data_IF_348907548006
#
_entry.id   IF_348907548006
#
_cell.length_a   1.000
_cell.length_b   1.000
_cell.length_c   1.000
_cell.angle_alpha   90.00
_cell.angle_beta   90.00
_cell.angle_gamma   90.00
#
_symmetry.space_group_name_H-M   'P 1'
#
loop_
_entity.id
_entity.type
_entity.pdbx_description
1 polymer ?
#
# COMPACT_ATOMS: atom_id res chain seq x y z
N UNK A 1 30.03 -33.71 39.58
CA UNK A 1 29.11 -34.45 38.05
C UNK A 1 28.28 -33.39 37.49
N UNK A 2 27.30 -32.12 38.10
CA UNK A 2 26.21 -31.73 38.02
C UNK A 2 26.63 -29.91 37.17
N UNK A 3 27.88 -29.98 37.55
CA UNK A 3 28.41 -28.80 36.55
C UNK A 3 29.20 -29.04 34.82
N UNK A 4 29.55 -30.56 34.53
CA UNK A 4 29.32 -30.76 33.14
C UNK A 4 28.36 -30.41 32.25
N UNK A 5 27.42 -30.83 32.27
CA UNK A 5 25.49 -30.77 32.11
C UNK A 5 25.53 -29.58 31.96
N UNK A 6 25.68 -28.25 32.68
CA UNK A 6 25.65 -26.97 31.97
C UNK A 6 26.51 -26.41 31.05
N UNK A 7 27.58 -27.17 30.39
CA UNK A 7 28.65 -26.59 29.88
C UNK A 7 27.99 -26.94 28.13
N UNK A 8 27.53 -28.56 27.98
CA UNK A 8 27.08 -29.25 26.71
C UNK A 8 25.64 -28.47 26.74
N UNK A 9 24.51 -28.10 27.61
CA UNK A 9 23.75 -26.95 27.13
C UNK A 9 23.78 -26.18 26.44
N UNK A 10 24.30 -25.50 27.07
CA UNK A 10 24.96 -23.99 26.34
C UNK A 10 25.53 -23.83 25.55
N UNK A 11 26.21 -24.94 25.01
CA UNK A 11 27.24 -25.30 23.30
C UNK A 11 26.21 -25.73 22.66
N UNK A 12 25.27 -26.59 22.96
CA UNK A 12 23.83 -27.20 22.03
C UNK A 12 22.64 -25.79 22.10
N UNK A 13 23.07 -25.34 22.41
CA UNK A 13 22.28 -23.71 22.39
C UNK A 13 22.80 -22.66 21.64
N UNK A 14 24.14 -22.40 21.64
CA UNK A 14 24.56 -21.95 20.67
C UNK A 14 25.00 -22.46 19.11
N UNK A 15 24.68 -23.70 19.27
CA UNK A 15 24.33 -24.26 17.89
C UNK A 15 22.77 -23.83 17.09
N UNK A 16 22.26 -23.65 18.25
CA UNK A 16 20.63 -23.24 17.23
C UNK A 16 20.79 -21.69 17.14
N UNK A 17 22.04 -21.04 16.84
CA UNK A 17 21.71 -19.92 16.61
C UNK A 17 21.38 -19.67 14.96
N UNK A 18 19.81 -19.23 14.55
CA UNK A 18 19.67 -19.23 12.98
C UNK A 18 20.64 -18.81 12.30
N UNK A 19 21.19 -19.27 11.32
CA UNK A 19 21.84 -18.39 10.11
C UNK A 19 21.24 -17.57 9.86
N UNK A 20 21.57 -16.27 10.17
CA UNK A 20 20.91 -14.98 10.11
C UNK A 20 21.04 -14.81 8.16
N UNK A 21 20.34 -15.61 7.43
CA UNK A 21 20.64 -15.19 5.76
C UNK A 21 20.48 -13.63 5.83
N UNK A 22 21.49 -13.32 5.26
CA UNK A 22 21.14 -11.85 5.05
C UNK A 22 20.09 -11.64 3.89
N UNK A 23 19.38 -10.46 4.30
CA UNK A 23 18.18 -10.00 3.69
C UNK A 23 18.94 -9.73 2.60
N UNK A 24 17.66 -9.53 1.54
CA UNK A 24 17.84 -9.27 0.03
C UNK A 24 18.13 -7.44 0.03
N UNK A 25 19.79 -7.03 0.33
CA UNK A 25 20.45 -5.72 0.29
C UNK A 25 20.51 -5.67 -1.11
N UNK A 26 20.36 -4.19 -1.62
CA UNK A 26 19.71 -3.27 -3.00
C UNK A 26 18.35 -3.08 -3.80
N UNK A 27 18.47 -2.88 -4.55
CA UNK A 27 17.13 -2.71 -5.58
C UNK A 27 16.13 -3.57 -5.46
N UNK A 28 14.85 -3.36 -4.95
CA UNK A 28 13.70 -4.55 -5.15
C UNK A 28 12.69 -3.76 -5.86
N UNK A 29 13.07 -2.59 -6.68
CA UNK A 29 12.15 -2.28 -7.55
C UNK A 29 12.73 -0.90 -8.03
N UNK A 30 12.34 -0.67 -9.72
CA UNK A 30 12.67 0.53 -10.14
C UNK A 30 11.76 0.59 -11.16
N UNK A 31 11.20 1.97 -11.37
CA UNK A 31 10.02 1.98 -12.74
C UNK A 31 10.68 3.43 -13.33
N UNK A 32 10.99 3.58 -14.73
CA UNK A 32 11.98 4.63 -15.22
C UNK A 32 10.44 5.04 -15.91
N UNK A 33 9.40 4.43 -15.83
CA UNK A 33 8.10 4.56 -17.12
C UNK A 33 8.23 4.17 -18.36
N UNK A 34 9.34 3.53 -18.90
CA UNK A 34 9.25 3.04 -20.49
C UNK A 34 8.57 1.84 -20.18
N UNK A 35 8.43 0.78 -19.10
CA UNK A 35 7.78 -0.19 -19.96
C UNK A 35 6.20 -0.35 -19.97
N UNK A 36 5.81 0.94 -20.64
CA UNK A 36 4.62 0.86 -21.03
C UNK A 36 3.08 1.49 -19.89
N UNK A 37 1.98 1.65 -20.63
CA UNK A 37 0.70 2.11 -19.81
C UNK A 37 0.04 1.11 -19.37
N UNK A 38 -1.31 1.10 -18.77
CA UNK A 38 -2.49 0.35 -18.81
C UNK A 38 -3.20 0.98 -18.84
N UNK A 39 -4.61 1.28 -19.30
CA UNK A 39 -5.77 2.11 -19.10
C UNK A 39 -6.82 1.35 -18.00
N UNK A 40 -6.75 2.41 -17.07
CA UNK A 40 -7.48 1.96 -15.60
C UNK A 40 -9.33 1.23 -15.46
N UNK A 41 -9.68 2.05 -17.00
CA UNK A 41 -11.14 0.82 -17.08
C UNK A 41 -11.25 0.67 -18.94
N UNK A 42 -10.24 1.00 -19.58
CA UNK A 42 -10.23 0.45 -21.50
C UNK A 42 -10.26 1.17 -22.05
N UNK A 43 -10.24 3.10 -22.03
CA UNK A 43 -10.24 3.67 -22.67
C UNK A 43 -9.59 4.95 -22.02
N UNK A 44 -8.75 4.91 -20.81
CA UNK A 44 -7.84 6.03 -20.53
C UNK A 44 -8.58 6.17 -19.16
N UNK A 45 -7.70 6.66 -17.83
CA UNK A 45 -6.78 7.44 -17.85
C UNK A 45 -5.33 6.17 -17.86
N UNK A 46 -3.95 6.56 -18.37
CA UNK A 46 -3.05 5.75 -18.65
C UNK A 46 -2.23 5.73 -17.57
N UNK A 47 -2.01 4.54 -16.83
CA UNK A 47 -0.99 4.72 -15.69
C UNK A 47 0.69 3.39 -16.30
N UNK A 48 1.58 4.35 -15.42
CA UNK A 48 2.73 3.04 -15.70
C UNK A 48 2.82 1.69 -14.84
N UNK A 49 3.03 0.95 -15.94
CA UNK A 49 2.85 -0.74 -15.10
C UNK A 49 4.46 -0.33 -14.04
N UNK A 50 4.66 -1.26 -12.89
CA UNK A 50 3.20 -1.86 -11.98
C UNK A 50 2.48 -0.96 -11.40
N UNK A 51 2.47 0.42 -11.60
CA UNK A 51 2.00 1.37 -10.42
C UNK A 51 0.83 1.16 -10.16
N UNK A 52 -0.05 1.87 -9.37
CA UNK A 52 -1.43 1.56 -9.16
C UNK A 52 -1.67 3.15 -8.61
N UNK A 53 -2.68 3.81 -9.68
CA UNK A 53 -3.46 5.13 -8.69
C UNK A 53 -3.83 5.37 -7.56
N UNK A 54 -3.35 6.20 -6.96
CA UNK A 54 -4.04 6.79 -5.63
C UNK A 54 -4.83 8.59 -5.80
N UNK A 55 -5.95 8.54 -5.21
CA UNK A 55 -6.06 10.01 -5.06
C UNK A 55 -6.86 10.40 -3.58
N UNK A 56 -7.02 11.71 -3.53
CA UNK A 56 -7.85 11.62 -2.60
C UNK A 56 -9.53 11.81 -2.53
N UNK A 57 -9.96 11.03 -2.44
CA UNK A 57 -11.54 10.81 -2.21
C UNK A 57 -12.15 12.47 -2.08
N UNK A 58 -12.66 12.53 -2.98
CA UNK A 58 -13.83 13.83 -2.86
C UNK A 58 -14.57 14.00 -1.97
N UNK A 59 -15.18 12.62 -1.62
CA UNK A 59 -16.45 12.85 -0.49
C UNK A 59 -16.03 12.71 0.69
N UNK A 60 -14.94 12.78 0.71
CA UNK A 60 -13.90 12.66 2.45
C UNK A 60 -13.69 14.23 3.12
N UNK A 61 -14.63 14.54 4.27
CA UNK A 61 -14.43 15.81 4.46
C UNK A 61 -13.43 16.20 4.78
N UNK A 62 -12.22 15.48 4.72
CA UNK A 62 -10.53 16.00 5.03
C UNK A 62 -10.25 16.97 3.54
N UNK A 63 -10.69 16.47 2.52
CA UNK A 63 -10.37 16.70 1.37
C UNK A 63 -11.57 18.24 0.41
N UNK A 64 -12.34 18.70 1.20
CA UNK A 64 -12.76 19.77 0.65
C UNK A 64 -12.30 20.59 -0.78
N UNK A 65 -13.62 20.49 -2.04
CA UNK A 65 -12.53 20.86 -3.20
C UNK A 65 -11.27 20.24 -3.82
N UNK A 66 -10.98 19.04 -3.21
CA UNK A 66 -9.99 18.43 -4.43
C UNK A 66 -11.21 17.51 -5.43
N UNK A 67 -10.33 17.46 -6.53
CA UNK A 67 -11.06 16.74 -7.60
C UNK A 67 -10.30 15.52 -8.05
N UNK A 68 -10.06 14.26 -8.89
CA UNK A 68 -9.84 13.16 -9.08
C UNK A 68 -8.68 14.21 -10.19
N UNK A 69 -7.47 13.57 -10.40
CA UNK A 69 -6.47 13.88 -11.28
C UNK A 69 -7.05 13.06 -12.28
N UNK A 70 -6.37 13.77 -13.68
CA UNK A 70 -6.17 12.76 -14.55
C UNK A 70 -4.87 11.98 -14.40
N UNK A 71 -5.03 11.22 -15.19
CA UNK A 71 -3.18 9.99 -15.35
C UNK A 71 -2.99 9.82 -16.92
N UNK A 72 -1.23 9.81 -17.17
CA UNK A 72 -0.97 9.74 -18.34
C UNK A 72 0.45 9.89 -18.83
N UNK A 73 0.71 10.20 -20.01
CA UNK A 73 2.10 10.45 -19.80
C UNK A 73 1.74 11.67 -21.52
N UNK A 74 3.10 12.42 -20.97
CA UNK A 74 2.93 13.70 -22.18
C UNK A 74 4.44 13.25 -23.06
N UNK A 75 5.29 12.65 -22.50
CA UNK A 75 6.64 12.68 -23.42
C UNK A 75 7.67 14.15 -22.63
N UNK A 76 7.25 14.30 -21.12
CA UNK A 76 8.69 15.18 -20.93
C UNK A 76 8.66 14.07 -19.73
N UNK A 77 9.94 13.72 -19.43
CA UNK A 77 10.91 13.25 -18.78
C UNK A 77 12.01 13.45 -18.34
N UNK A 78 11.95 13.14 -17.04
CA UNK A 78 13.64 13.44 -16.35
C UNK A 78 14.54 11.73 -16.82
N UNK A 79 14.47 11.13 -17.50
CA UNK A 79 15.16 10.57 -18.36
C UNK A 79 14.64 9.45 -19.35
N UNK A 80 14.93 9.14 -19.96
CA UNK A 80 14.60 8.95 -21.07
C UNK A 80 13.17 8.84 -21.60
N UNK A 81 11.84 9.06 -22.18
CA UNK A 81 11.45 9.50 -23.14
C UNK A 81 9.81 9.54 -22.50
N UNK A 82 9.39 8.75 -21.17
CA UNK A 82 8.10 8.39 -20.92
C UNK A 82 8.14 9.09 -19.44
N UNK A 83 6.98 9.54 -18.48
CA UNK A 83 7.18 9.78 -17.18
C UNK A 83 5.57 9.74 -16.81
N UNK A 84 5.37 9.62 -15.52
CA UNK A 84 4.37 9.19 -14.69
C UNK A 84 3.51 10.26 -14.39
N UNK A 85 2.25 10.89 -15.46
CA UNK A 85 1.67 12.44 -15.12
C UNK A 85 0.37 12.32 -14.34
N UNK A 86 0.33 13.19 -13.25
CA UNK A 86 -1.01 13.78 -12.86
C UNK A 86 -1.64 14.97 -13.61
N UNK A 87 -2.71 15.47 -13.41
CA UNK A 87 -2.87 16.64 -14.24
C UNK A 87 -4.59 16.98 -13.67
N UNK A 88 -4.89 18.21 -13.19
CA UNK A 88 -6.24 18.97 -12.68
C UNK A 88 -6.16 20.34 -13.37
N UNK A 89 -7.04 20.69 -14.16
CA UNK A 89 -7.04 21.59 -14.83
C UNK A 89 -8.72 22.54 -14.10
N UNK A 90 -7.70 23.91 -13.85
CA UNK A 90 -8.99 24.29 -13.15
C UNK A 90 -9.53 23.90 -12.01
N UNK A 91 -8.56 23.24 -10.76
CA UNK A 91 -9.17 22.10 -9.62
C UNK A 91 -8.25 22.19 -8.72
N UNK A 92 -8.13 21.80 -7.28
CA UNK A 92 -7.26 21.09 -6.94
C UNK A 92 -7.20 19.70 -6.85
N UNK A 93 -6.12 18.93 -7.51
CA UNK A 93 -5.78 18.09 -7.15
C UNK A 93 -4.76 17.15 -5.47
N UNK A 94 -5.00 15.93 -5.38
CA UNK A 94 -4.17 15.01 -4.79
C UNK A 94 -4.06 13.95 -5.08
N UNK A 95 -3.12 13.90 -5.13
CA UNK A 95 -3.24 12.24 -5.91
C UNK A 95 -1.87 11.73 -6.31
N UNK A 96 -1.60 10.31 -6.85
CA UNK A 96 0.15 10.23 -7.50
C UNK A 96 -0.23 8.47 -7.80
N UNK A 97 1.02 7.64 -7.08
CA UNK A 97 0.87 6.60 -7.17
C UNK A 97 1.37 5.77 -6.14
N UNK A 98 0.68 4.45 -6.17
CA UNK A 98 1.22 3.30 -5.39
C UNK A 98 1.52 1.96 -5.70
N UNK A 99 2.86 1.50 -5.15
CA UNK A 99 2.75 -0.07 -5.57
C UNK A 99 3.38 -1.03 -4.19
N UNK A 100 3.52 -2.05 -4.26
CA UNK A 100 3.55 -3.37 -3.17
C UNK A 100 4.59 -3.46 -3.24
N UNK A 101 5.79 -3.48 -2.59
CA UNK A 101 7.10 -4.58 -2.60
C UNK A 101 6.91 -5.79 -1.16
N UNK A 102 6.39 -6.69 -1.71
CA UNK A 102 7.28 -8.11 -1.72
C UNK A 102 8.12 -8.97 -1.07
N UNK A 103 8.48 -9.61 -0.31
CA UNK A 103 9.54 -10.14 0.50
C UNK A 103 10.54 -9.20 0.94
N UNK A 104 9.94 -8.22 1.84
CA UNK A 104 10.97 -7.42 2.21
C UNK A 104 11.40 -8.03 3.61
N UNK A 105 12.68 -7.98 4.32
CA UNK A 105 13.03 -8.61 5.36
C UNK A 105 12.41 -7.53 6.67
N UNK A 106 11.73 -8.51 7.39
CA UNK A 106 11.57 -7.33 8.40
C UNK A 106 12.34 -6.99 9.51
N UNK A 107 12.17 -5.69 9.85
CA UNK A 107 13.52 -5.03 10.55
C UNK A 107 14.49 -4.30 9.57
N UNK A 108 14.10 -4.30 8.08
CA UNK A 108 15.13 -3.82 7.02
C UNK A 108 14.73 -2.09 7.07
N UNK A 109 15.98 -1.65 6.82
CA UNK A 109 15.75 -0.64 6.03
C UNK A 109 14.89 -0.01 4.40
N UNK A 110 13.91 0.33 4.70
CA UNK A 110 14.03 0.51 3.12
C UNK A 110 13.67 1.97 2.53
N UNK A 111 14.50 2.17 1.31
CA UNK A 111 14.40 3.91 1.15
C UNK A 111 14.11 3.92 0.03
N UNK A 112 12.90 4.33 -0.73
CA UNK A 112 12.41 5.06 -1.76
C UNK A 112 12.76 6.48 -2.53
N UNK A 113 13.35 6.50 -3.45
CA UNK A 113 13.51 7.68 -4.16
C UNK A 113 13.12 8.18 -5.44
N UNK A 114 12.82 9.23 -5.67
CA UNK A 114 12.25 9.51 -7.22
C UNK A 114 12.61 10.54 -7.31
N UNK A 115 12.33 11.23 -8.84
CA UNK A 115 12.14 12.40 -9.69
C UNK A 115 10.82 13.15 -9.71
N UNK A 116 10.71 14.70 -9.51
CA UNK A 116 9.51 14.88 -9.15
C UNK A 116 9.90 16.11 -10.46
N UNK A 117 9.09 16.70 -11.05
CA UNK A 117 8.52 17.77 -12.02
C UNK A 117 7.31 18.91 -11.84
N UNK A 118 7.08 19.66 -11.60
CA UNK A 118 5.59 19.99 -11.30
C UNK A 118 5.59 21.79 -11.70
N UNK A 119 4.42 21.63 -12.82
CA UNK A 119 3.78 23.11 -13.46
C UNK A 119 2.68 23.38 -12.88
N UNK A 120 2.84 24.24 -12.65
CA UNK A 120 1.40 24.97 -12.05
C UNK A 120 0.95 26.18 -12.36
N UNK A 121 0.23 26.80 -13.19
CA UNK A 121 0.47 28.19 -13.96
C UNK A 121 -1.14 28.50 -14.32
N UNK A 122 -1.32 29.69 -14.13
CA UNK A 122 -3.08 30.59 -14.96
C UNK A 122 -2.27 30.49 -16.45
N UNK A 123 -1.04 30.77 -16.61
CA UNK A 123 -0.60 31.12 -18.49
C UNK A 123 -1.01 29.56 -19.40
N UNK A 124 -0.15 30.19 -20.28
CA UNK A 124 -0.28 29.27 -21.03
C UNK A 124 1.48 28.75 -21.67
N UNK A 125 2.35 29.20 -20.98
CA UNK A 125 3.92 28.68 -21.10
C UNK A 125 4.02 27.71 -20.49
N UNK A 126 4.41 26.21 -21.29
CA UNK A 126 4.73 25.15 -20.18
C UNK A 126 6.61 25.70 -19.51
N UNK A 127 6.71 25.64 -18.20
CA UNK A 127 7.41 26.05 -17.23
C UNK A 127 7.98 27.23 -16.78
N UNK A 128 6.65 28.09 -16.59
CA UNK A 128 6.54 29.55 -16.51
C UNK A 128 5.21 29.31 -15.18
N UNK A 129 5.06 29.23 -13.89
CA UNK A 129 4.70 28.48 -12.67
C UNK A 129 4.48 29.99 -12.14
N UNK A 130 2.74 30.56 -11.86
CA UNK A 130 2.65 31.50 -11.10
C UNK A 130 1.60 30.77 -9.69
N UNK A 131 1.57 29.05 -9.93
CA UNK A 131 1.04 28.61 -8.70
C UNK A 131 1.60 28.27 -7.84
N UNK A 132 1.52 26.95 -6.96
CA UNK A 132 2.11 26.30 -6.18
C UNK A 132 1.67 24.82 -6.15
N UNK A 133 2.45 23.68 -5.78
CA UNK A 133 2.56 22.15 -5.66
C UNK A 133 3.03 21.72 -4.50
N UNK A 134 2.77 21.00 -3.96
CA UNK A 134 3.48 20.09 -2.97
C UNK A 134 3.37 18.56 -2.98
N UNK A 135 4.76 18.11 -2.94
CA UNK A 135 5.00 16.77 -2.96
C UNK A 135 5.45 15.89 -2.12
N UNK A 136 5.49 14.65 -1.77
CA UNK A 136 6.18 13.87 -0.76
C UNK A 136 5.99 12.44 -1.80
N UNK A 137 7.17 11.52 -0.63
CA UNK A 137 7.33 10.27 -0.72
C UNK A 137 6.89 9.67 0.60
N UNK A 138 6.09 8.65 0.32
CA UNK A 138 5.56 7.61 1.97
C UNK A 138 5.94 6.49 1.64
N UNK A 139 6.46 5.84 3.15
CA UNK A 139 6.54 4.19 3.01
C UNK A 139 5.57 3.98 3.95
N UNK A 140 4.62 3.17 3.88
CA UNK A 140 3.89 2.32 4.98
C UNK A 140 4.63 1.21 4.94
N UNK A 141 5.25 1.15 6.23
CA UNK A 141 6.08 0.21 6.73
C UNK A 141 5.07 -1.57 7.50
N UNK A 142 3.93 -1.29 6.97
CA UNK A 142 3.23 -2.75 7.49
C UNK A 142 2.81 -2.57 6.27
N UNK A 143 2.79 -2.33 5.04
CA UNK A 143 1.95 -3.01 4.13
C UNK A 143 0.32 -1.93 3.91
N UNK A 144 0.50 -0.88 4.01
CA UNK A 144 -1.09 -0.13 4.90
C UNK A 144 -1.56 -0.01 3.03
N UNK A 145 -2.65 0.05 2.97
CA UNK A 145 -3.66 0.18 1.89
C UNK A 145 -3.96 1.40 1.09
N UNK A 146 -4.05 2.30 2.58
CA UNK A 146 -5.00 3.41 2.74
C UNK A 146 -4.63 4.81 3.51
N UNK A 147 -3.46 5.88 2.11
CA UNK A 147 -2.78 6.85 2.36
C UNK A 147 -3.38 7.99 3.32
N UNK A 148 -4.28 7.72 3.21
CA UNK A 148 -5.22 9.26 3.79
C UNK A 148 -5.76 8.71 5.81
N UNK A 149 -5.63 7.34 5.68
CA UNK A 149 -6.60 6.88 6.47
C UNK A 149 -4.84 6.24 8.08
N UNK A 150 -4.50 6.00 7.17
CA UNK A 150 -3.42 5.40 8.47
C UNK A 150 -2.05 6.39 8.17
N UNK A 151 -1.96 6.35 9.54
CA UNK A 151 -0.87 7.60 10.41
C UNK A 151 0.10 6.68 11.18
N UNK A 152 0.32 5.33 10.35
CA UNK A 152 1.74 4.75 10.30
C UNK A 152 2.64 4.89 9.16
N UNK A 153 2.27 5.60 8.04
CA UNK A 153 2.90 6.01 6.60
C UNK A 153 4.30 6.75 7.32
N UNK A 154 5.27 6.66 6.98
CA UNK A 154 6.71 7.14 7.06
C UNK A 154 6.35 8.13 5.86
N UNK A 155 6.04 9.87 6.00
CA UNK A 155 6.54 10.26 5.07
C UNK A 155 7.63 10.88 5.03
N UNK A 156 8.42 11.29 3.74
CA UNK A 156 9.74 12.93 4.13
C UNK A 156 8.82 13.64 5.18
N UNK A 157 9.89 13.98 5.86
CA UNK A 157 9.90 14.93 6.74
C UNK A 157 8.78 16.16 6.17
N UNK A 158 7.54 16.18 6.53
CA UNK A 158 6.50 17.15 6.02
C UNK A 158 7.09 18.46 6.36
N UNK A 159 8.00 19.41 6.37
CA UNK A 159 8.41 20.71 5.89
C UNK A 159 7.54 21.18 4.67
N UNK A 160 6.97 20.48 3.88
CA UNK A 160 6.56 21.09 2.48
C UNK A 160 4.76 20.66 1.87
N UNK A 161 4.06 19.71 2.79
CA UNK A 161 2.91 19.27 2.58
C UNK A 161 1.94 20.14 3.36
N UNK A 162 2.60 20.77 4.11
CA UNK A 162 1.62 22.00 4.87
C UNK A 162 2.35 23.29 5.23
N UNK A 163 3.34 24.00 4.33
CA UNK A 163 3.43 25.07 3.61
C UNK A 163 4.71 25.63 4.21
N UNK A 164 6.18 25.18 4.02
CA UNK A 164 7.41 25.55 4.48
C UNK A 164 8.67 25.49 3.41
N UNK A 165 8.80 24.29 2.91
CA UNK A 165 9.70 24.27 1.86
C UNK A 165 9.80 23.27 0.91
N UNK A 166 9.01 23.10 0.21
CA UNK A 166 9.37 22.35 -0.86
C UNK A 166 8.50 23.12 -2.18
N UNK A 167 8.39 24.56 -2.82
CA UNK A 167 7.64 24.77 -4.20
C UNK A 167 8.70 24.79 -5.37
N UNK A 168 9.10 23.51 -5.65
CA UNK A 168 9.91 23.83 -6.33
C UNK A 168 9.52 23.31 -7.61
N UNK A 169 8.74 24.51 -8.61
CA UNK A 169 8.22 24.12 -9.73
C UNK A 169 9.26 24.33 -10.85
N UNK A 170 8.37 24.04 -11.94
CA UNK A 170 9.67 24.54 -13.49
C UNK A 170 11.11 23.71 -13.42
N UNK A 171 11.17 22.80 -12.27
CA UNK A 171 12.78 21.93 -12.30
C UNK A 171 12.35 20.57 -11.90
N UNK A 172 13.56 19.55 -11.85
CA UNK A 172 13.25 18.05 -11.45
C UNK A 172 14.01 18.31 -9.89
N UNK A 173 13.30 18.16 -9.21
CA UNK A 173 13.42 17.63 -7.86
C UNK A 173 13.80 15.63 -7.45
N UNK A 174 15.10 15.72 -6.70
CA UNK A 174 14.70 14.23 -6.25
C UNK A 174 14.14 14.64 -4.55
N UNK A 175 13.53 13.26 -4.42
CA UNK A 175 12.98 12.66 -3.11
C UNK A 175 13.44 11.60 -2.64
N UNK A 176 13.31 11.71 -1.46
CA UNK A 176 13.68 10.51 -0.79
C UNK A 176 13.19 10.71 0.92
N UNK A 177 12.64 9.15 0.77
CA UNK A 177 12.39 8.70 2.55
C UNK A 177 12.49 7.21 2.95
N UNK A 178 12.94 7.51 3.43
CA UNK A 178 12.89 5.71 4.74
C UNK A 178 12.54 5.29 5.72
N UNK A 179 11.79 4.02 5.70
CA UNK A 179 11.38 3.58 6.96
C UNK A 179 11.80 1.79 7.55
N UNK A 180 11.61 1.84 8.59
CA UNK A 180 11.39 0.15 8.59
C UNK A 180 10.77 -0.51 8.56
N UNK A 181 10.95 -1.44 7.61
CA UNK A 181 10.00 -2.33 7.64
C UNK A 181 9.55 -3.18 8.52
N UNK A 182 8.34 -2.98 8.87
CA UNK A 182 7.57 -4.10 9.76
C UNK A 182 6.86 -5.13 9.41
N UNK A 183 6.61 -5.36 8.16
CA UNK A 183 6.03 -6.82 7.35
C UNK A 183 7.08 -6.78 6.50
N UNK A 184 6.76 -8.25 5.77
CA UNK A 184 7.54 -8.63 4.68
C UNK A 184 6.37 -8.23 3.65
N UNK A 185 6.21 -7.02 3.80
CA UNK A 185 5.52 -6.11 2.17
C UNK A 185 5.22 -4.97 3.05
N UNK A 186 6.23 -4.03 2.14
CA UNK A 186 5.35 -2.47 2.57
C UNK A 186 4.81 -2.05 1.00
N UNK A 187 4.25 -0.62 1.43
CA UNK A 187 3.55 0.05 0.41
C UNK A 187 4.16 1.29 0.10
N UNK A 188 4.55 1.66 -0.65
CA UNK A 188 5.63 3.19 -0.96
C UNK A 188 4.19 3.59 -1.69
N UNK A 189 4.25 5.27 -1.47
CA UNK A 189 3.67 6.18 -2.23
C UNK A 189 4.56 7.37 -2.61
N UNK A 190 3.78 7.93 -4.17
CA UNK A 190 4.58 9.13 -4.19
C UNK A 190 3.42 9.96 -5.16
N UNK A 191 3.15 11.39 -3.96
CA UNK A 191 1.79 11.99 -4.45
C UNK A 191 2.34 13.15 -4.27
N UNK A 192 1.69 13.84 -4.95
CA UNK A 192 1.37 15.59 -4.95
C UNK A 192 0.09 15.99 -5.30
N UNK A 193 0.06 17.68 -4.44
CA UNK A 193 -1.06 18.41 -4.31
C UNK A 193 -1.12 19.49 -4.75
N UNK A 194 -2.41 19.93 -5.58
CA UNK A 194 -2.19 21.58 -5.65
C UNK A 194 -2.62 22.01 -4.86
N UNK A 195 -2.11 23.53 -4.22
CA UNK A 195 -2.86 24.45 -3.28
C UNK A 195 -3.84 25.05 -3.90
N UNK A 196 -3.49 25.27 -5.07
CA UNK A 196 -4.68 26.18 -5.78
C UNK A 196 -5.41 25.67 -7.27
N UNK A 197 -6.61 26.11 -7.91
CA UNK A 197 -7.08 25.13 -8.67
C UNK A 197 -6.73 26.14 -10.25
N UNK A 198 -6.01 26.42 -10.57
CA UNK A 198 -4.64 26.59 -11.43
C UNK A 198 -5.44 26.41 -12.85
N UNK A 199 -5.28 27.06 -14.04
CA UNK A 199 -5.84 26.22 -15.77
C UNK A 199 -4.92 25.06 -15.60
N UNK A 200 -3.28 25.11 -15.07
CA UNK A 200 -2.50 24.43 -15.56
C UNK A 200 -1.98 23.12 -14.04
N UNK A 201 -2.56 22.36 -13.47
CA UNK A 201 -1.90 21.74 -12.68
C UNK A 201 -1.58 20.45 -13.09
N UNK A 202 -0.06 20.29 -13.57
CA UNK A 202 0.46 19.17 -13.73
C UNK A 202 1.96 18.27 -13.26
N UNK A 203 1.69 17.28 -12.76
CA UNK A 203 2.95 16.53 -11.74
C UNK A 203 3.76 15.65 -12.71
N UNK A 204 4.75 15.47 -12.96
CA UNK A 204 5.51 14.59 -13.78
C UNK A 204 6.42 13.96 -12.48
N UNK A 205 6.26 11.80 -12.57
CA UNK A 205 7.02 11.85 -11.45
C UNK A 205 7.94 10.56 -12.59
N UNK A 206 9.50 10.37 -11.80
CA UNK A 206 10.40 9.33 -12.72
C UNK A 206 11.30 8.94 -12.02
N UNK A 207 11.98 7.81 -12.57
CA UNK A 207 13.21 7.03 -12.01
C UNK A 207 12.81 6.77 -10.46
N UNK A 208 11.82 6.19 -10.29
CA UNK A 208 11.39 5.39 -9.43
C UNK A 208 12.15 4.43 -8.80
N UNK A 209 12.62 4.00 -7.30
CA UNK A 209 13.64 3.68 -6.63
C UNK A 209 13.09 2.95 -5.27
N UNK A 210 13.46 2.02 -5.34
CA UNK A 210 13.08 1.18 -3.70
C UNK A 210 14.49 0.59 -3.56
N UNK A 211 15.25 0.95 -2.60
CA UNK A 211 16.09 -0.32 -2.37
C UNK A 211 15.88 -0.66 -1.18
N UNK A 212 16.56 -2.07 0.02
CA UNK A 212 16.36 -2.41 0.73
C UNK A 212 17.61 -2.90 1.36
N UNK A 213 17.73 -2.29 2.66
CA UNK A 213 19.10 -2.67 3.36
C UNK A 213 19.04 -3.22 4.84
N UNK A 214 19.85 -4.22 4.92
CA UNK A 214 19.82 -5.12 6.73
C UNK A 214 18.52 -5.46 6.51
N UNK A 215 17.55 -5.94 8.14
CA UNK A 215 16.49 -7.20 8.56
C UNK A 215 17.34 -8.60 8.94
N UNK A 216 15.60 -8.95 8.72
CA UNK A 216 16.25 -10.65 9.05
C UNK A 216 15.21 -10.89 8.25
N UNK A 217 15.62 -11.86 7.38
CA UNK A 217 14.33 -12.46 6.57
C UNK A 217 13.60 -13.45 7.60
N UNK A 218 12.26 -13.15 7.50
CA UNK A 218 11.81 -14.43 8.30
C UNK A 218 11.63 -14.99 8.11
N UNK A 219 11.63 -15.82 8.69
CA UNK A 219 12.29 -17.15 9.16
C UNK A 219 10.63 -18.19 9.16
N UNK A 220 10.77 -19.12 7.77
CA UNK A 220 9.33 -19.44 7.24
C UNK A 220 9.28 -20.16 8.12
N UNK A 221 8.01 -20.32 9.32
CA UNK A 221 7.73 -21.25 10.53
C UNK A 221 7.50 -21.83 9.63
N UNK A 222 8.07 -23.64 9.82
CA UNK A 222 7.51 -24.79 9.09
C UNK A 222 6.17 -25.26 9.16
N UNK A 223 5.60 -25.14 8.08
CA UNK A 223 3.49 -25.15 7.68
C UNK A 223 3.83 -26.99 8.39
N UNK A 224 3.27 -26.97 9.89
CA UNK A 224 3.09 -28.74 10.13
C UNK A 224 2.33 -29.03 9.36
N UNK A 225 2.77 -30.22 8.20
CA UNK A 225 2.81 -31.07 7.25
C UNK A 225 1.15 -31.34 8.05
N UNK A 226 0.00 -31.53 6.93
CA UNK A 226 -1.31 -31.69 7.80
C UNK A 226 -1.26 -33.26 7.96
N UNK A 227 -1.58 -33.92 8.76
CA UNK A 227 -1.44 -35.50 9.48
C UNK A 227 -2.73 -35.72 8.40
N UNK A 228 -2.92 -36.16 7.55
CA UNK A 228 -3.36 -36.86 6.26
C UNK A 228 -5.06 -37.84 7.99
N UNK A 229 -6.47 -37.64 7.93
CA UNK A 229 -6.60 -38.38 8.92
C UNK A 229 -7.11 -39.36 7.73
N UNK A 230 -6.72 -40.86 9.18
CA UNK A 230 -6.92 -41.66 8.17
C UNK A 230 -8.68 -42.34 7.78
N UNK A 231 -8.71 -42.86 7.15
CA UNK A 231 -9.34 -43.06 6.09
C UNK A 231 -11.00 -43.82 7.25
N UNK A 232 -11.95 -42.79 7.15
CA UNK A 232 -12.74 -42.94 8.19
C UNK A 232 -14.48 -44.19 7.15
N UNK A 233 -14.47 -45.52 7.48
CA UNK A 233 -14.96 -46.37 7.12
C UNK A 233 -16.09 -45.50 6.50
N UNK A 234 -16.80 -45.69 4.86
CA UNK A 234 -17.63 -45.13 4.36
C UNK A 234 -18.97 -46.15 4.34
N UNK A 235 -19.77 -45.54 5.08
CA UNK A 235 -21.45 -46.29 5.76
C UNK A 235 -21.81 -46.79 4.32
N UNK A 236 -21.85 -48.05 3.92
CA UNK A 236 -22.96 -48.90 2.61
C UNK A 236 -24.01 -48.29 2.44
N UNK A 237 -23.92 -47.68 1.57
CA UNK A 237 -25.43 -46.87 1.07
C UNK A 237 -26.49 -48.26 0.64
N UNK A 238 -27.90 -48.42 1.34
CA UNK A 238 -28.86 -49.59 0.53
C UNK A 238 -29.21 -48.70 -0.76
N UNK A 239 -30.28 -49.98 -1.48
CA UNK A 239 -30.13 -49.94 -2.97
C UNK A 239 -31.13 -48.70 -2.63
N UNK A 240 -30.94 -47.57 -3.90
CA UNK A 240 -31.46 -46.62 -4.19
C UNK A 240 -32.99 -46.64 -5.16
N UNK A 241 -34.44 -46.17 -4.67
CA UNK A 241 -35.32 -45.84 -4.95
C UNK A 241 -35.55 -45.15 -6.21
N UNK A 242 -35.56 -45.98 -7.88
CA UNK A 242 -36.18 -45.47 -9.00
C UNK A 242 -37.01 -44.54 -8.66
N UNK A 243 -36.57 -42.87 -9.17
CA UNK A 243 -37.35 -42.13 -9.21
C UNK A 243 -38.22 -41.86 -10.59
N UNK A 244 -39.56 -42.04 -10.95
CA UNK A 244 -40.51 -41.56 -11.75
C UNK A 244 -40.14 -40.54 -12.92
N UNK A 245 -40.34 -40.16 -14.16
CA UNK A 245 -40.13 -39.25 -14.54
C UNK A 245 -41.07 -38.51 -14.57
N UNK A 246 -41.01 -36.74 -14.20
CA UNK A 246 -41.86 -35.61 -14.00
C UNK A 246 -42.24 -35.45 -15.24
N UNK A 247 -43.52 -35.03 -15.76
CA UNK A 247 -43.37 -34.61 -16.75
C UNK A 247 -43.28 -33.06 -16.92
N UNK A 248 -42.75 -32.47 -17.86
CA UNK A 248 -42.27 -30.97 -18.20
C UNK A 248 -43.30 -30.24 -18.60
N UNK A 249 -43.70 -28.98 -18.21
CA UNK A 249 -44.92 -28.01 -18.30
C UNK A 249 -44.91 -27.50 -19.10
N UNK A 250 -45.86 -26.75 -19.54
CA UNK A 250 -45.49 -26.23 -21.16
C UNK A 250 -45.31 -24.38 -21.16
N UNK A 251 -45.10 -23.74 -22.21
CA UNK A 251 -44.36 -22.72 -22.15
C UNK A 251 -45.45 -21.64 -22.00
N UNK A 252 -45.22 -20.87 -20.58
CA UNK A 252 -46.42 -19.82 -20.18
C UNK A 252 -46.01 -18.31 -21.06
N UNK A 253 -47.13 -17.67 -21.82
CA UNK A 253 -47.23 -16.31 -22.21
C UNK A 253 -46.27 -15.59 -21.35
N UNK A 254 -45.43 -14.89 -22.28
CA UNK A 254 -44.82 -13.38 -21.87
C UNK A 254 -45.66 -12.18 -21.02
N UNK A 255 -46.07 -11.39 -19.84
CA UNK A 255 -46.58 -10.26 -20.11
C UNK A 255 -45.57 -9.49 -20.15
N UNK A 256 -46.45 -8.36 -21.20
CA UNK A 256 -46.16 -6.84 -21.28
C UNK A 256 -45.69 -5.69 -20.11
N UNK A 257 -44.65 -5.51 -20.29
CA UNK A 257 -43.57 -4.11 -19.86
C UNK A 257 -44.52 -3.50 -18.99
N UNK A 258 -44.25 -3.37 -18.03
CA UNK A 258 -44.26 -1.89 -16.81
C UNK A 258 -43.18 -1.47 -16.38
N UNK A 259 -42.63 0.04 -16.51
CA UNK A 259 -41.78 0.37 -15.70
C UNK A 259 -41.98 0.53 -14.18
N UNK A 260 -40.93 0.33 -13.49
CA UNK A 260 -40.48 0.58 -12.37
C UNK A 260 -40.61 1.63 -11.84
N UNK A 261 -41.32 2.48 -10.91
CA UNK A 261 -40.71 3.25 -9.66
C UNK A 261 -39.29 2.84 -9.11
N UNK A 262 -38.47 4.00 -9.28
CA UNK A 262 -37.49 3.96 -8.55
C UNK A 262 -37.23 3.53 -7.20
N UNK A 263 -36.64 2.45 -6.58
CA UNK A 263 -36.85 2.14 -4.98
C UNK A 263 -35.23 3.12 -4.46
N UNK A 264 -35.51 3.79 -2.93
CA UNK A 264 -34.44 4.13 -2.61
C UNK A 264 -33.74 3.12 -1.77
N UNK A 265 -32.75 3.01 -2.42
CA UNK A 265 -31.80 1.56 -1.78
C UNK A 265 -30.97 2.53 -0.34
N UNK A 266 -31.30 2.07 0.60
CA UNK A 266 -30.47 2.81 1.73
C UNK A 266 -29.15 2.32 2.05
N UNK A 267 -28.20 3.14 2.04
CA UNK A 267 -26.28 2.78 1.54
C UNK A 267 -26.43 1.51 2.81
N UNK A 268 -24.96 0.56 2.56
CA UNK A 268 -24.58 -0.46 3.58
C UNK A 268 -24.42 0.23 4.91
N UNK A 269 -24.55 -0.16 5.92
CA UNK A 269 -24.36 -0.37 7.45
C UNK A 269 -22.68 -0.38 7.48
N UNK A 270 -21.89 1.11 7.35
CA UNK A 270 -20.76 0.77 8.11
C UNK A 270 -19.90 -0.41 8.45
N UNK A 271 -19.25 0.23 8.08
CA UNK A 271 -17.18 -1.23 8.62
C UNK A 271 -17.32 -0.60 9.74
N UNK A 272 -16.67 -1.59 10.41
CA UNK A 272 -16.51 -1.06 11.86
C UNK A 272 -14.93 -0.66 11.93
N UNK A 273 -15.40 1.32 11.87
CA UNK A 273 -14.21 1.49 13.03
C UNK A 273 -13.88 1.35 13.69
N UNK A 274 -12.43 0.47 14.16
CA UNK A 274 -11.88 0.50 15.26
C UNK A 274 -12.08 1.35 16.02
N UNK A 275 -13.00 1.98 17.07
CA UNK A 275 -12.76 3.05 18.03
C UNK A 275 -12.19 3.15 18.52
N UNK A 276 -11.49 4.35 18.96
CA UNK A 276 -9.91 4.56 19.55
C UNK A 276 -9.60 4.17 21.28
N UNK A 277 -11.02 2.83 21.68
CA UNK A 277 -11.12 2.37 22.89
C UNK A 277 -10.21 0.92 22.39
N UNK A 278 -10.49 0.71 21.19
CA UNK A 278 -9.53 -0.66 20.92
C UNK A 278 -8.08 -0.54 20.10
N UNK A 279 -7.73 0.76 19.98
CA UNK A 279 -6.23 0.59 19.75
C UNK A 279 -5.96 1.60 21.28
N UNK A 280 -6.65 1.97 21.99
CA UNK A 280 -5.80 2.31 23.59
C UNK A 280 -5.40 0.65 23.88
N UNK A 281 -6.39 -0.30 23.87
CA UNK A 281 -6.60 -1.59 24.66
C UNK A 281 -5.36 -2.27 24.07
N UNK A 282 -4.96 -2.14 22.73
CA UNK A 282 -3.79 -2.95 22.13
C UNK A 282 -2.28 -1.98 22.49
N UNK A 283 -2.43 -1.02 22.71
CA UNK A 283 -1.50 -0.37 23.41
C UNK A 283 -0.83 -0.47 24.94
N UNK A 284 -1.97 -0.65 25.45
CA UNK A 284 -2.06 -1.12 27.02
C UNK A 284 -1.37 -3.01 27.23
N UNK A 285 -1.83 -3.89 26.61
CA UNK A 285 -1.32 -4.75 26.56
C UNK A 285 -0.15 -5.38 26.14
N UNK A 286 0.47 -4.23 25.21
CA UNK A 286 1.61 -3.91 24.76
C UNK A 286 2.81 -3.83 25.62
N UNK A 287 2.75 -2.57 26.28
CA UNK A 287 3.33 -1.74 27.57
C UNK A 287 3.35 -2.90 28.99
N UNK A 288 2.30 -3.53 28.89
CA UNK A 288 2.52 -4.82 30.19
C UNK A 288 3.01 -5.65 29.82
N UNK A 289 3.31 -6.24 28.54
CA UNK A 289 4.21 -7.41 28.35
C UNK A 289 5.89 -6.65 28.42
N UNK A 290 5.74 -5.43 27.64
CA UNK A 290 7.27 -4.69 28.37
C UNK A 290 7.74 -5.17 29.63
N UNK A 291 6.92 -4.03 30.21
CA UNK A 291 7.16 -4.66 31.71
C UNK A 291 7.46 -5.31 32.44
N UNK A 292 6.58 -6.86 32.30
CA UNK A 292 6.84 -8.20 32.57
C UNK A 292 8.36 -8.29 31.74
N UNK A 293 8.37 -8.35 30.80
CA UNK A 293 9.81 -8.66 30.13
C UNK A 293 11.28 -7.83 30.96
N UNK A 294 10.92 -7.09 31.23
CA UNK A 294 12.07 -6.08 31.98
C UNK A 294 11.99 -6.32 33.35
N UNK A 295 10.75 -6.85 34.03
CA UNK A 295 11.02 -7.33 35.12
C UNK A 295 11.55 -9.05 35.13
N UNK A 296 11.94 -9.80 34.59
CA UNK A 296 12.13 -11.15 34.25
C UNK A 296 13.70 -10.85 33.95
N UNK A 297 14.07 -10.30 32.69
CA UNK A 297 15.53 -9.47 32.88
C UNK A 297 16.43 -8.68 33.81
N UNK A 298 15.52 -8.39 34.81
CA UNK A 298 15.81 -7.78 36.44
C UNK A 298 16.29 -9.34 37.01
N UNK A 299 15.83 -9.65 37.21
CA UNK A 299 15.40 -10.64 37.94
C UNK A 299 16.66 -11.84 38.16
N UNK A 300 17.08 -12.27 36.78
CA UNK A 300 18.37 -12.59 36.04
C UNK A 300 19.50 -12.16 36.44
N UNK A 301 19.08 -10.71 36.68
CA UNK A 301 20.59 -10.33 37.19
C UNK A 301 21.21 -10.05 38.10
N UNK A 302 20.27 -10.00 39.33
CA UNK A 302 19.58 -9.77 40.67
C UNK A 302 20.59 -11.42 41.16
#
# INVERSE_FOLDING_TARGET
MRKRIWILALVLAAMLVPTIQAGADGLVFSANMEEGFYAMDGNGPWVPEPLQPVFAPPWEPAFPDVAMPEYGDDGFAHSGNHSAVIRNAYSKGEGGYKYWVDNVPVGSTVTLGFWVYAWSSSGDTFGESDGSMLFRGGIGPFGESNWYLDDTIVWNSSRDFFGNETKVLDEWVYIEVSATALSSHVTFYVMARSEWAMKHNTVFFDDITVTVQGGTVPTETPVLTPTTPAPTPIPTIGPTSTIVPTQTPAPTVEPTSQNPTPTVINPPTSGVCLSCDSIIERLKVAYDNLIALYQMLRAELD
#
